data_IF_299796906414
#
_entry.id   IF_299796906414
#
_cell.length_a   1.000
_cell.length_b   1.000
_cell.length_c   1.000
_cell.angle_alpha   90.00
_cell.angle_beta   90.00
_cell.angle_gamma   90.00
#
_symmetry.space_group_name_H-M   'P 1'
#
loop_
_entity.id
_entity.type
_entity.pdbx_description
1 polymer ?
#
# COMPACT_ATOMS: atom_id res chain seq x y z
N UNK A 1 0.96 3.19 -35.33
CA UNK A 1 1.40 2.22 -34.35
C UNK A 1 0.59 1.94 -33.37
N UNK A 2 -0.37 1.18 -33.05
CA UNK A 2 -1.22 0.81 -31.71
C UNK A 2 -0.03 0.34 -30.28
N UNK A 3 0.73 1.05 -29.58
CA UNK A 3 1.29 1.18 -28.79
C UNK A 3 0.51 0.22 -27.56
N UNK A 4 0.32 -1.34 -27.97
CA UNK A 4 -0.24 -1.84 -26.54
C UNK A 4 0.46 -1.37 -25.88
N UNK A 5 0.39 -0.83 -24.55
CA UNK A 5 0.62 -1.06 -22.99
C UNK A 5 0.82 -1.96 -22.96
N UNK A 6 2.46 -2.35 -22.56
CA UNK A 6 2.97 -4.01 -22.08
C UNK A 6 2.04 -4.37 -20.77
N UNK A 7 1.30 -5.76 -21.66
CA UNK A 7 0.51 -6.85 -20.44
C UNK A 7 1.09 -6.65 -19.44
N UNK A 8 2.70 -6.84 -19.43
CA UNK A 8 3.07 -6.93 -18.18
C UNK A 8 3.26 -6.36 -16.68
N UNK A 9 2.86 -4.79 -17.20
CA UNK A 9 2.69 -3.39 -16.09
C UNK A 9 1.65 -4.08 -15.07
N UNK A 10 0.34 -4.04 -16.19
CA UNK A 10 -0.67 -4.06 -14.82
C UNK A 10 -0.95 -6.20 -14.54
N UNK A 11 0.02 -6.79 -14.94
CA UNK A 11 0.51 -7.84 -14.06
C UNK A 11 1.52 -7.51 -12.73
N UNK A 12 1.92 -6.84 -13.46
CA UNK A 12 3.01 -6.29 -11.79
C UNK A 12 2.43 -5.46 -11.21
N UNK A 13 1.76 -4.65 -11.06
CA UNK A 13 0.87 -3.49 -10.35
C UNK A 13 -0.08 -4.28 -9.66
N UNK A 14 -0.63 -5.40 -10.08
CA UNK A 14 -1.77 -6.23 -9.44
C UNK A 14 -1.26 -7.36 -8.41
N UNK A 15 0.16 -7.49 -8.90
CA UNK A 15 0.92 -8.41 -8.18
C UNK A 15 1.17 -7.70 -6.31
N UNK A 16 1.88 -6.20 -6.87
CA UNK A 16 2.21 -5.39 -5.43
C UNK A 16 1.05 -4.85 -4.60
N UNK A 17 -0.32 -4.40 -5.32
CA UNK A 17 -1.30 -4.67 -4.27
C UNK A 17 -1.77 -5.85 -3.68
N UNK A 18 -1.76 -6.96 -4.21
CA UNK A 18 -1.79 -8.46 -3.35
C UNK A 18 -0.83 -8.28 -2.30
N UNK A 19 0.73 -8.13 -2.83
CA UNK A 19 1.21 -8.37 -1.48
C UNK A 19 1.06 -7.65 -0.13
N UNK A 20 0.74 -6.22 -0.58
CA UNK A 20 0.54 -5.29 0.43
C UNK A 20 -1.34 -5.67 1.21
N UNK A 21 -1.70 -6.45 0.68
CA UNK A 21 -3.26 -6.78 1.12
C UNK A 21 -2.88 -7.97 1.97
N UNK A 22 -1.85 -9.28 1.24
CA UNK A 22 -1.62 -10.24 2.19
C UNK A 22 -0.46 -9.80 3.53
N UNK A 23 0.31 -8.69 3.31
CA UNK A 23 0.81 -8.33 4.60
C UNK A 23 -0.33 -7.74 5.49
N UNK A 24 -1.10 -7.29 5.04
CA UNK A 24 -1.99 -7.00 6.07
C UNK A 24 -2.43 -7.94 6.87
N UNK A 25 -2.99 -8.75 6.49
CA UNK A 25 -3.42 -9.86 7.45
C UNK A 25 -2.75 -10.95 8.00
N UNK A 26 -1.66 -10.98 7.31
CA UNK A 26 -0.36 -11.94 8.27
C UNK A 26 -0.34 -10.50 9.36
N UNK A 27 0.26 -9.34 9.32
CA UNK A 27 0.28 -8.30 10.85
C UNK A 27 -0.75 -8.81 11.55
N UNK A 28 -2.18 -8.75 11.14
CA UNK A 28 -2.87 -8.58 12.20
C UNK A 28 -2.96 -9.99 12.73
N UNK A 29 -3.07 -11.51 12.21
CA UNK A 29 -3.38 -12.69 12.16
C UNK A 29 -1.83 -13.10 13.09
N UNK A 30 -0.92 -12.06 13.42
CA UNK A 30 0.28 -12.30 14.10
C UNK A 30 0.13 -11.66 15.51
N UNK A 31 -1.03 -10.20 15.49
CA UNK A 31 -0.92 -9.67 16.77
C UNK A 31 -2.13 -10.65 17.32
N UNK A 32 -3.42 -11.01 16.76
CA UNK A 32 -4.15 -12.10 17.57
C UNK A 32 -3.69 -13.41 18.19
N UNK A 33 -2.82 -13.57 17.09
CA UNK A 33 -2.33 -14.88 17.85
C UNK A 33 -0.87 -14.68 19.01
N UNK A 34 -0.55 -13.82 19.20
CA UNK A 34 -0.03 -13.29 20.55
C UNK A 34 -1.00 -12.67 21.59
N UNK A 35 -1.90 -12.50 20.72
CA UNK A 35 -3.06 -12.17 21.54
C UNK A 35 -3.88 -13.27 22.79
N UNK A 36 -4.13 -14.25 21.87
CA UNK A 36 -4.54 -15.57 21.97
C UNK A 36 -3.29 -16.17 22.98
N UNK A 37 -2.03 -15.99 22.84
CA UNK A 37 -1.19 -16.30 24.40
C UNK A 37 -1.22 -15.57 25.14
N UNK A 38 -1.16 -14.62 25.41
CA UNK A 38 -1.42 -13.46 25.91
C UNK A 38 -2.91 -13.66 27.36
N UNK A 39 -3.51 -13.97 26.68
CA UNK A 39 -4.87 -14.54 27.05
C UNK A 39 -5.04 -15.69 27.84
N UNK A 40 -4.03 -17.10 27.64
CA UNK A 40 -3.85 -18.61 27.85
C UNK A 40 -2.86 -17.92 28.95
N UNK A 41 -1.93 -17.36 29.07
CA UNK A 41 -0.79 -16.78 30.10
C UNK A 41 -1.78 -15.94 31.31
N UNK A 42 -2.60 -14.98 31.47
CA UNK A 42 -3.19 -14.76 32.20
C UNK A 42 -4.39 -14.70 32.90
N UNK A 43 -5.12 -15.71 31.92
CA UNK A 43 -6.56 -16.39 32.05
C UNK A 43 -7.80 -15.23 31.65
N UNK A 44 -6.71 -13.72 31.36
CA UNK A 44 -7.86 -12.49 31.52
C UNK A 44 -8.07 -12.43 29.81
N UNK A 45 -9.70 -12.16 29.51
CA UNK A 45 -10.17 -12.13 28.39
C UNK A 45 -9.81 -10.99 27.61
N UNK A 46 -9.62 -9.77 28.38
CA UNK A 46 -9.51 -8.47 27.49
C UNK A 46 -7.90 -8.38 27.43
N UNK A 47 -7.10 -9.33 27.31
CA UNK A 47 -5.78 -9.52 26.87
C UNK A 47 -5.59 -9.41 25.72
N UNK A 48 -6.31 -10.30 24.94
CA UNK A 48 -6.58 -10.79 23.39
C UNK A 48 -6.85 -9.15 22.37
N UNK A 49 -7.33 -8.50 22.97
CA UNK A 49 -7.23 -7.44 22.23
C UNK A 49 -6.23 -6.29 22.11
N UNK A 50 -4.92 -6.30 23.28
CA UNK A 50 -3.43 -6.09 23.07
C UNK A 50 -2.75 -6.22 22.29
N UNK A 51 -2.71 -7.30 21.55
CA UNK A 51 -2.70 -8.21 20.34
C UNK A 51 -3.09 -7.69 19.20
N UNK A 52 -4.76 -7.67 18.88
CA UNK A 52 -5.37 -7.03 18.07
C UNK A 52 -4.97 -5.74 17.57
N UNK A 53 -5.16 -5.61 18.34
CA UNK A 53 -4.40 -3.61 18.61
C UNK A 53 -3.08 -3.37 17.92
N UNK A 54 -2.08 -4.14 18.52
CA UNK A 54 -0.91 -4.41 18.19
C UNK A 54 -0.88 -4.50 16.34
N UNK A 55 -1.69 -5.31 16.05
CA UNK A 55 -1.51 -6.20 14.81
C UNK A 55 -2.11 -4.96 13.69
N UNK A 56 -3.21 -4.21 14.38
CA UNK A 56 -4.10 -3.59 13.67
C UNK A 56 -2.43 -2.16 13.22
N UNK A 57 -2.25 -1.92 14.05
CA UNK A 57 -1.15 -1.19 14.05
C UNK A 57 0.22 -0.84 13.79
N UNK A 58 0.44 -2.23 13.69
CA UNK A 58 1.62 -2.59 12.63
C UNK A 58 1.10 -2.84 10.98
N UNK A 59 -0.26 -2.80 10.61
CA UNK A 59 -0.76 -3.26 8.94
C UNK A 59 -0.70 -1.60 8.98
N UNK A 60 -1.40 -0.75 9.33
CA UNK A 60 -1.46 0.32 9.01
C UNK A 60 -0.07 1.09 8.63
N UNK A 61 0.56 0.89 9.86
CA UNK A 61 1.83 1.26 10.02
C UNK A 61 2.48 0.59 8.19
N UNK A 62 2.64 -0.41 8.08
CA UNK A 62 2.98 -1.14 6.89
C UNK A 62 2.62 -0.47 5.49
N UNK A 63 1.40 -0.11 5.94
CA UNK A 63 0.48 0.31 4.54
C UNK A 63 1.42 1.60 4.15
N UNK A 64 1.23 2.54 5.06
CA UNK A 64 1.65 4.21 5.57
C UNK A 64 3.34 3.95 4.17
N UNK A 65 3.90 3.37 5.21
CA UNK A 65 5.30 2.90 4.52
C UNK A 65 5.20 2.77 2.91
N UNK A 66 4.58 1.83 2.89
CA UNK A 66 4.27 1.56 0.90
C UNK A 66 3.23 2.83 0.77
N UNK A 67 2.47 3.26 0.90
CA UNK A 67 2.11 4.57 0.58
C UNK A 67 3.26 5.27 0.21
N UNK A 68 3.62 5.98 1.03
CA UNK A 68 4.88 6.89 0.88
C UNK A 68 5.91 6.78 -0.41
N UNK A 69 6.35 5.53 -0.72
CA UNK A 69 6.90 4.89 -1.38
C UNK A 69 6.70 5.05 -2.76
N UNK A 70 5.08 4.38 -2.99
CA UNK A 70 4.28 4.50 -3.72
C UNK A 70 4.13 6.17 -4.56
N UNK A 71 3.89 6.90 -3.58
CA UNK A 71 3.70 8.39 -3.73
C UNK A 71 4.97 9.34 -4.46
N UNK A 72 5.78 8.62 -3.65
CA UNK A 72 7.40 9.55 -3.98
C UNK A 72 8.01 8.78 -5.62
N UNK A 73 7.74 7.61 -5.93
CA UNK A 73 7.90 6.80 -6.92
C UNK A 73 6.94 7.77 -7.91
N UNK A 74 5.56 8.08 -7.86
CA UNK A 74 4.64 8.99 -8.91
C UNK A 74 5.18 10.09 -8.96
N UNK A 75 5.40 11.29 -7.80
CA UNK A 75 6.15 12.52 -8.02
C UNK A 75 7.78 12.41 -8.75
N UNK A 76 8.00 11.67 -8.31
CA UNK A 76 9.41 11.39 -9.19
C UNK A 76 9.39 11.46 -10.99
N UNK A 77 8.50 10.41 -11.39
CA UNK A 77 7.74 10.02 -12.49
C UNK A 77 6.21 11.53 -13.02
N UNK A 78 5.97 12.23 -12.73
CA UNK A 78 5.83 13.57 -12.41
C UNK A 78 6.51 14.56 -13.37
N UNK A 79 7.48 14.93 -12.72
CA UNK A 79 9.16 15.96 -12.77
C UNK A 79 9.52 15.85 -13.99
N UNK A 80 8.90 14.01 -14.52
CA UNK A 80 10.25 13.47 -15.55
C UNK A 80 9.69 14.48 -17.13
N UNK A 81 10.40 15.29 -17.59
CA UNK A 81 9.88 16.05 -18.96
C UNK A 81 9.32 15.19 -20.48
N UNK A 82 9.96 13.70 -20.16
CA UNK A 82 9.36 13.03 -21.58
C UNK A 82 7.74 12.55 -21.06
N UNK A 83 7.21 12.82 -19.60
CA UNK A 83 5.79 12.45 -19.43
C UNK A 83 5.51 14.22 -18.59
N UNK A 84 5.58 14.80 -18.87
CA UNK A 84 5.38 16.38 -18.33
C UNK A 84 4.51 16.73 -20.22
N UNK A 85 5.01 16.22 -21.03
CA UNK A 85 4.90 16.79 -22.24
C UNK A 85 2.85 16.88 -22.97
N UNK A 86 1.99 16.02 -21.90
CA UNK A 86 0.67 16.22 -21.61
C UNK A 86 0.14 17.62 -21.15
N UNK A 87 0.59 17.40 -20.04
CA UNK A 87 0.19 18.79 -19.13
C UNK A 87 0.33 19.81 -19.66
N UNK A 88 1.17 20.23 -20.34
CA UNK A 88 1.31 21.34 -20.87
C UNK A 88 0.27 21.83 -22.53
N UNK A 89 -0.05 20.84 -23.18
CA UNK A 89 -0.33 20.95 -24.35
C UNK A 89 -2.24 21.28 -23.85
N UNK A 90 -2.38 20.55 -22.74
CA UNK A 90 -3.78 20.66 -22.08
C UNK A 90 -4.10 22.32 -21.70
N UNK A 91 -3.16 23.06 -21.55
CA UNK A 91 -3.00 24.46 -20.76
C UNK A 91 -2.98 25.19 -21.59
N UNK A 92 -2.27 25.28 -22.77
CA UNK A 92 -2.25 25.77 -23.94
C UNK A 92 -3.07 25.91 -24.96
N UNK A 93 -4.67 24.78 -24.74
CA UNK A 93 -5.38 24.99 -25.51
C UNK A 93 -6.71 25.70 -24.66
N UNK A 94 -6.62 25.66 -23.26
CA UNK A 94 -7.53 26.35 -22.64
C UNK A 94 -7.50 27.67 -22.82
N UNK A 95 -6.50 28.42 -23.05
CA UNK A 95 -6.09 29.95 -22.75
C UNK A 95 -5.83 30.45 -24.39
N UNK A 96 -6.75 29.79 -25.55
CA UNK A 96 -7.71 30.68 -26.63
C UNK A 96 -8.69 31.11 -26.70
#
# INVERSE_FOLDING_TARGET
MKQEEPKLKKVVNAADGLSLGISMVVAVLIGVAIGMGLQKLTGVWWTLWIGVFIGIAAAINNVYKAYVKQKASLDELAKDPRYNYKATQQTEDDDE
#
